data_IF_147430483989
#
_entry.id   IF_147430483989
#
_cell.length_a   1.000
_cell.length_b   1.000
_cell.length_c   1.000
_cell.angle_alpha   90.00
_cell.angle_beta   90.00
_cell.angle_gamma   90.00
#
_symmetry.space_group_name_H-M   'P 1'
#
loop_
_entity.id
_entity.type
_entity.pdbx_description
1 polymer ?
#
# COMPACT_ATOMS: atom_id res chain seq x y z
N UNK A 1 8.25 -73.20 2.98
CA UNK A 1 7.72 -74.33 2.43
C UNK A 1 6.55 -73.35 1.82
N UNK A 2 6.84 -73.78 0.28
CA UNK A 2 5.71 -73.57 -0.83
C UNK A 2 4.86 -72.22 -0.90
N UNK A 3 5.21 -71.52 -2.04
CA UNK A 3 5.26 -71.85 -3.68
C UNK A 3 3.31 -71.99 -4.11
N UNK A 4 3.15 -70.90 -4.48
CA UNK A 4 2.70 -71.23 -6.28
C UNK A 4 1.73 -69.97 -6.86
N UNK A 5 2.23 -69.21 -7.65
CA UNK A 5 2.27 -69.08 -8.81
C UNK A 5 1.18 -69.48 -9.54
N UNK A 6 0.55 -68.23 -10.43
CA UNK A 6 0.07 -68.38 -12.09
C UNK A 6 -0.47 -66.56 -11.74
N UNK A 7 -0.35 -66.02 -13.18
CA UNK A 7 0.02 -66.25 -14.68
C UNK A 7 -1.66 -66.17 -15.25
N UNK A 8 -1.74 -64.81 -15.81
CA UNK A 8 -2.82 -64.67 -16.42
C UNK A 8 -2.82 -63.76 -17.63
N UNK A 9 -2.23 -64.02 -18.69
CA UNK A 9 -2.28 -63.17 -20.07
C UNK A 9 -3.53 -62.78 -20.58
N UNK A 10 -3.82 -61.74 -21.23
CA UNK A 10 -5.27 -61.38 -22.17
C UNK A 10 -4.87 -60.06 -22.54
N UNK A 11 -4.59 -59.70 -23.57
CA UNK A 11 -4.35 -59.46 -24.88
C UNK A 11 -6.24 -58.63 -25.05
N UNK A 12 -5.89 -57.48 -25.59
CA UNK A 12 -7.36 -56.98 -26.00
C UNK A 12 -6.95 -54.89 -26.49
N UNK A 13 -6.68 -54.95 -27.61
CA UNK A 13 -6.89 -54.05 -29.02
C UNK A 13 -6.96 -52.63 -28.38
N UNK A 14 -6.29 -52.10 -29.32
CA UNK A 14 -6.45 -50.39 -29.81
C UNK A 14 -7.55 -49.87 -29.91
N UNK A 15 -7.75 -48.93 -29.90
CA UNK A 15 -8.94 -47.77 -30.05
C UNK A 15 -8.23 -46.45 -30.12
N UNK A 16 -7.88 -45.98 -31.55
CA UNK A 16 -7.19 -44.66 -31.80
C UNK A 16 -8.73 -43.77 -31.59
N UNK A 17 -8.67 -42.79 -30.85
CA UNK A 17 -9.37 -41.30 -30.90
C UNK A 17 -8.66 -40.24 -31.01
N UNK A 18 -8.26 -39.78 -32.13
CA UNK A 18 -8.45 -38.46 -32.30
C UNK A 18 -9.08 -37.37 -31.51
N UNK A 19 -8.90 -36.57 -30.64
CA UNK A 19 -9.58 -35.22 -30.65
C UNK A 19 -8.85 -34.54 -30.85
N UNK A 20 -9.32 -33.64 -31.37
CA UNK A 20 -9.11 -31.93 -32.00
C UNK A 20 -8.55 -31.19 -30.74
N UNK A 21 -8.10 -30.42 -31.11
CA UNK A 21 -7.50 -29.21 -30.22
C UNK A 21 -8.29 -28.27 -30.54
N UNK A 22 -8.90 -27.53 -29.54
CA UNK A 22 -9.90 -26.08 -29.66
C UNK A 22 -8.86 -25.06 -30.35
N UNK A 23 -8.99 -24.15 -31.33
CA UNK A 23 -8.40 -23.02 -31.61
C UNK A 23 -8.26 -22.33 -30.74
N UNK A 24 -7.18 -21.16 -30.77
CA UNK A 24 -7.17 -19.99 -30.02
C UNK A 24 -7.90 -19.02 -30.39
N UNK A 25 -8.44 -18.14 -29.16
CA UNK A 25 -8.78 -16.92 -29.39
C UNK A 25 -7.84 -15.84 -29.24
N UNK A 26 -7.30 -15.23 -30.50
CA UNK A 26 -7.09 -13.85 -31.05
C UNK A 26 -7.86 -12.56 -30.33
N UNK A 27 -7.51 -11.76 -29.96
CA UNK A 27 -8.18 -10.93 -29.95
C UNK A 27 -8.27 -9.99 -31.10
N UNK A 28 -9.38 -9.08 -31.53
CA UNK A 28 -8.94 -8.71 -32.67
C UNK A 28 -7.83 -7.87 -33.53
N UNK A 29 -7.65 -7.48 -34.06
CA UNK A 29 -6.29 -6.28 -34.40
C UNK A 29 -7.40 -5.07 -35.27
N UNK A 30 -7.16 -4.39 -34.24
CA UNK A 30 -7.77 -2.73 -34.86
C UNK A 30 -6.86 -2.56 -36.37
N UNK A 31 -7.57 -2.72 -37.46
CA UNK A 31 -6.58 -1.60 -38.13
C UNK A 31 -7.52 -0.64 -39.08
N UNK A 32 -7.21 0.47 -39.28
CA UNK A 32 -7.91 1.15 -40.05
C UNK A 32 -8.49 2.43 -39.14
N UNK A 33 -7.79 3.78 -38.82
CA UNK A 33 -8.47 4.77 -38.65
C UNK A 33 -6.98 5.83 -38.85
N UNK A 34 -7.25 6.29 -39.83
CA UNK A 34 -6.69 7.36 -40.72
C UNK A 34 -6.57 8.72 -39.89
N UNK A 35 -5.60 9.92 -39.91
CA UNK A 35 -4.83 11.17 -39.27
C UNK A 35 -6.09 11.99 -39.37
N UNK A 36 -6.77 12.58 -38.11
CA UNK A 36 -7.38 13.79 -38.73
C UNK A 36 -6.74 15.13 -38.94
N UNK A 37 -6.71 15.84 -39.57
CA UNK A 37 -6.41 16.93 -39.70
C UNK A 37 -5.84 17.68 -38.46
N UNK A 38 -4.93 18.17 -37.54
CA UNK A 38 -4.76 19.33 -36.51
C UNK A 38 -5.31 20.67 -37.12
N UNK A 39 -6.47 20.98 -36.54
CA UNK A 39 -7.18 22.25 -36.43
C UNK A 39 -5.75 23.30 -35.94
N UNK A 40 -5.35 24.63 -36.34
CA UNK A 40 -4.67 25.53 -35.74
C UNK A 40 -5.22 25.77 -34.43
N UNK A 41 -4.20 25.92 -33.49
CA UNK A 41 -4.28 26.40 -31.84
C UNK A 41 -4.10 27.71 -31.85
N UNK A 42 -5.01 28.00 -31.31
CA UNK A 42 -5.37 29.80 -31.17
C UNK A 42 -4.62 29.60 -29.81
N UNK A 43 -3.28 30.64 -29.74
CA UNK A 43 -2.89 31.20 -29.13
C UNK A 43 -3.46 32.48 -28.31
N UNK A 44 -3.45 31.87 -26.82
CA UNK A 44 -3.89 32.91 -25.92
C UNK A 44 -3.24 33.40 -25.49
N UNK A 45 -2.68 34.86 -25.35
CA UNK A 45 -2.26 36.07 -25.09
C UNK A 45 -1.87 35.70 -23.36
N UNK A 46 -0.81 36.01 -22.40
CA UNK A 46 -0.29 35.64 -21.18
C UNK A 46 -0.64 37.05 -20.60
N UNK A 47 -1.86 37.13 -20.08
CA UNK A 47 -2.17 38.16 -19.19
C UNK A 47 -1.20 38.82 -17.92
N UNK A 48 -0.47 39.71 -17.64
CA UNK A 48 0.33 40.48 -17.12
C UNK A 48 0.09 39.69 -15.42
N UNK A 49 1.15 39.77 -14.46
CA UNK A 49 0.60 39.20 -13.33
C UNK A 49 -0.08 40.75 -12.41
N UNK A 50 -1.19 40.69 -12.02
CA UNK A 50 -1.60 41.34 -11.02
C UNK A 50 -1.00 41.49 -9.71
N UNK A 51 -0.66 43.27 -9.47
CA UNK A 51 -0.16 44.01 -8.39
C UNK A 51 -0.77 43.09 -7.41
N UNK A 52 -0.07 42.74 -5.93
CA UNK A 52 -1.32 42.40 -5.17
C UNK A 52 -1.32 43.19 -4.62
N UNK A 53 -2.98 42.85 -3.82
CA UNK A 53 -3.20 44.50 -3.30
C UNK A 53 -2.97 44.09 -1.59
N UNK A 54 -2.44 44.82 -0.90
CA UNK A 54 -2.30 44.57 0.49
C UNK A 54 -3.77 44.93 1.09
N UNK A 55 -3.79 43.49 2.11
CA UNK A 55 -4.94 43.36 2.64
C UNK A 55 -4.72 44.21 3.48
N UNK A 56 -5.40 45.62 4.35
CA UNK A 56 -5.47 46.06 5.18
C UNK A 56 -5.86 45.28 5.83
N UNK A 57 -5.28 44.65 7.95
CA UNK A 57 -5.88 44.37 8.91
C UNK A 57 -6.55 44.82 9.43
N UNK A 58 -8.43 44.52 8.87
CA UNK A 58 -9.72 45.02 9.84
C UNK A 58 -9.45 44.83 11.37
N UNK A 59 -9.28 45.44 12.09
CA UNK A 59 -9.46 44.82 13.79
C UNK A 59 -11.28 44.71 13.79
N UNK A 60 -10.94 43.00 13.98
CA UNK A 60 -12.05 42.82 14.61
C UNK A 60 -12.79 43.27 15.85
N UNK A 61 -13.48 43.84 16.28
CA UNK A 61 -14.23 44.51 17.10
C UNK A 61 -14.27 43.24 18.24
N UNK A 62 -13.45 42.82 19.37
CA UNK A 62 -13.64 41.76 20.42
C UNK A 62 -15.36 42.18 21.05
N UNK A 63 -16.38 41.04 20.73
CA UNK A 63 -17.42 41.07 20.64
C UNK A 63 -17.26 40.11 22.01
N UNK A 64 -17.58 40.57 23.58
CA UNK A 64 -18.17 40.03 24.49
C UNK A 64 -18.57 38.70 24.68
N UNK A 65 -18.03 37.41 24.50
CA UNK A 65 -18.42 36.01 24.82
C UNK A 65 -19.23 35.58 26.02
N UNK A 66 -20.54 35.82 26.74
CA UNK A 66 -21.02 35.55 27.60
C UNK A 66 -21.00 33.62 27.97
N UNK A 67 -19.97 33.29 28.70
CA UNK A 67 -19.82 31.88 28.49
C UNK A 67 -20.85 31.44 30.13
N UNK A 68 -21.48 30.96 29.58
CA UNK A 68 -22.89 30.31 30.59
C UNK A 68 -21.90 28.96 30.90
N UNK A 69 -21.72 29.41 32.31
CA UNK A 69 -20.85 28.49 33.39
C UNK A 69 -21.51 27.22 33.18
N UNK A 70 -21.18 25.64 33.38
CA UNK A 70 -21.83 24.70 33.11
C UNK A 70 -22.22 24.32 34.88
N UNK A 71 -23.56 23.43 35.34
CA UNK A 71 -23.70 23.48 36.54
C UNK A 71 -22.86 22.67 37.79
N UNK A 72 -22.35 23.30 38.48
CA UNK A 72 -21.62 22.51 39.57
C UNK A 72 -19.94 23.08 39.20
N UNK A 73 -19.93 24.11 38.38
CA UNK A 73 -18.44 24.43 38.47
C UNK A 73 -18.25 25.81 39.10
N UNK A 74 -17.54 25.62 40.19
CA UNK A 74 -16.70 27.18 40.56
C UNK A 74 -16.08 28.26 40.33
N UNK A 75 -16.22 29.48 40.46
CA UNK A 75 -15.60 30.23 39.55
C UNK A 75 -13.95 30.50 39.72
N UNK A 76 -13.22 29.49 40.80
CA UNK A 76 -12.09 29.31 40.53
C UNK A 76 -11.26 28.26 39.35
N UNK A 77 -12.27 27.40 39.05
CA UNK A 77 -12.50 25.96 38.26
C UNK A 77 -12.29 26.73 36.64
N UNK A 78 -13.44 27.56 36.54
CA UNK A 78 -13.56 28.33 35.79
C UNK A 78 -12.29 29.50 34.91
N UNK A 79 -11.68 30.31 36.06
CA UNK A 79 -10.40 31.19 36.14
C UNK A 79 -9.49 30.47 35.73
N UNK A 80 -8.85 28.60 36.53
CA UNK A 80 -7.69 28.33 35.88
C UNK A 80 -7.81 27.95 34.34
N UNK A 81 -9.06 27.41 33.99
CA UNK A 81 -9.39 27.08 32.54
C UNK A 81 -9.62 28.12 31.34
N UNK A 82 -9.33 29.04 31.78
CA UNK A 82 -9.28 30.60 31.15
C UNK A 82 -8.27 30.95 31.05
N UNK A 83 -7.28 30.83 32.25
CA UNK A 83 -6.11 31.26 32.30
C UNK A 83 -5.04 30.06 31.42
N UNK A 84 -5.40 28.52 31.50
CA UNK A 84 -4.85 27.47 30.62
C UNK A 84 -5.52 27.97 29.32
N UNK A 85 -6.44 28.09 29.09
CA UNK A 85 -6.96 28.50 27.42
C UNK A 85 -5.82 29.86 26.90
N UNK A 86 -5.90 30.78 27.94
CA UNK A 86 -5.22 31.93 27.44
C UNK A 86 -3.48 31.56 27.04
N UNK A 87 -2.93 30.50 27.98
CA UNK A 87 -1.46 29.95 27.96
C UNK A 87 -1.14 29.19 26.63
N UNK A 88 -2.30 28.78 26.13
CA UNK A 88 -2.22 27.71 24.97
C UNK A 88 -2.86 28.80 23.79
N UNK A 89 -3.42 30.08 23.53
CA UNK A 89 -3.28 31.08 22.71
C UNK A 89 -2.09 31.63 22.55
N UNK A 90 -1.63 31.89 23.65
CA UNK A 90 -0.12 32.72 23.86
C UNK A 90 0.85 31.67 22.93
N UNK A 91 0.84 29.86 23.26
CA UNK A 91 1.77 29.82 22.55
C UNK A 91 1.46 29.09 21.14
N UNK A 92 0.46 29.35 20.92
CA UNK A 92 0.54 29.12 19.42
C UNK A 92 0.20 30.44 18.68
N UNK A 93 0.43 31.56 19.14
CA UNK A 93 0.71 32.71 18.61
C UNK A 93 2.06 33.65 18.41
N UNK A 94 2.99 32.61 19.38
CA UNK A 94 4.06 32.86 20.16
C UNK A 94 4.48 31.79 20.14
N UNK A 95 4.86 30.51 19.22
CA UNK A 95 5.62 29.26 19.83
C UNK A 95 7.04 29.91 19.97
N UNK A 96 7.43 29.36 20.99
CA UNK A 96 8.91 29.57 21.45
C UNK A 96 10.14 29.14 20.61
N UNK A 97 10.84 29.74 19.80
CA UNK A 97 11.81 29.47 19.11
C UNK A 97 12.45 27.98 18.73
N UNK A 98 12.45 27.47 20.21
CA UNK A 98 13.30 25.91 20.65
C UNK A 98 12.30 25.27 20.45
N UNK A 99 10.92 25.36 20.31
CA UNK A 99 9.59 24.45 19.34
C UNK A 99 9.75 24.47 18.02
N UNK A 100 9.79 25.86 17.52
CA UNK A 100 9.85 25.51 16.10
C UNK A 100 10.38 24.71 15.32
N UNK A 101 11.82 24.58 15.60
CA UNK A 101 12.70 23.13 15.55
C UNK A 101 12.93 21.84 16.02
N UNK A 102 11.63 21.45 16.67
CA UNK A 102 11.01 20.35 17.33
C UNK A 102 9.72 19.67 16.88
N UNK A 103 9.27 20.59 16.06
CA UNK A 103 7.45 20.37 15.52
C UNK A 103 7.69 20.50 14.15
N UNK A 104 8.73 20.74 13.45
CA UNK A 104 9.28 19.77 11.87
C UNK A 104 9.34 18.40 12.83
N UNK A 105 8.71 16.92 11.96
CA UNK A 105 9.15 16.19 11.84
C UNK A 105 10.64 16.25 11.48
N UNK A 106 11.82 15.79 12.27
CA UNK A 106 12.82 15.95 11.85
C UNK A 106 13.51 15.39 10.58
N UNK A 107 13.42 16.33 10.14
CA UNK A 107 14.04 15.71 8.17
C UNK A 107 15.15 15.15 8.41
N UNK A 108 15.10 13.68 9.20
CA UNK A 108 15.67 12.26 8.57
C UNK A 108 16.25 12.36 7.01
N UNK A 109 17.71 13.13 7.36
CA UNK A 109 18.40 12.82 6.11
C UNK A 109 17.39 11.72 5.12
N UNK A 110 17.43 11.46 3.87
CA UNK A 110 16.88 10.89 3.02
C UNK A 110 17.47 8.95 3.22
N UNK A 111 19.23 9.32 3.81
CA UNK A 111 19.70 8.15 3.69
C UNK A 111 19.56 7.79 5.03
N UNK A 112 18.67 8.22 6.00
CA UNK A 112 18.63 7.83 7.73
C UNK A 112 17.49 6.75 7.65
N UNK A 113 16.62 6.78 6.24
CA UNK A 113 15.56 5.54 6.73
C UNK A 113 16.07 4.34 5.65
N UNK A 114 17.15 4.92 4.79
CA UNK A 114 17.38 3.52 4.25
C UNK A 114 18.71 2.81 4.70
N UNK A 115 18.59 1.77 5.12
CA UNK A 115 19.26 0.69 5.64
C UNK A 115 20.53 0.49 5.03
N UNK A 116 22.16 0.41 4.84
CA UNK A 116 22.82 0.35 3.84
C UNK A 116 23.51 -1.14 4.22
N UNK A 117 22.68 -2.19 5.45
CA UNK A 117 22.68 -3.29 5.80
C UNK A 117 22.09 -4.31 4.47
N UNK A 118 22.67 -4.85 3.76
CA UNK A 118 21.98 -5.79 2.86
C UNK A 118 21.53 -6.89 3.41
N UNK A 119 19.73 -6.85 3.46
CA UNK A 119 19.34 -8.15 3.49
C UNK A 119 19.04 -9.11 2.32
N UNK A 120 19.27 -10.48 2.96
CA UNK A 120 18.33 -11.34 1.96
C UNK A 120 17.00 -12.41 2.44
N UNK A 121 16.42 -12.56 1.57
CA UNK A 121 15.20 -13.03 1.77
C UNK A 121 14.61 -13.94 0.70
N UNK A 122 13.96 -14.70 1.08
CA UNK A 122 13.61 -16.04 -0.19
C UNK A 122 12.20 -14.92 -0.66
N UNK A 123 11.93 -15.11 -2.09
CA UNK A 123 10.39 -14.77 -2.77
C UNK A 123 10.23 -15.79 -2.98
N UNK A 124 9.22 -16.48 -2.17
CA UNK A 124 8.35 -17.29 -2.34
C UNK A 124 7.35 -17.96 -2.93
N UNK A 125 6.65 -18.63 -3.32
CA UNK A 125 5.41 -18.89 -3.87
C UNK A 125 4.27 -18.35 -3.12
N UNK A 126 3.59 -18.15 -3.92
CA UNK A 126 2.45 -17.52 -3.07
C UNK A 126 1.80 -16.14 -2.19
N UNK A 127 3.07 -15.68 -2.80
CA UNK A 127 2.78 -13.94 -2.94
C UNK A 127 2.15 -13.21 -3.64
N UNK A 128 1.64 -12.23 -3.31
CA UNK A 128 0.45 -11.23 -4.65
C UNK A 128 1.68 -10.41 -4.78
N UNK A 129 1.62 -10.13 -6.17
CA UNK A 129 2.95 -9.34 -7.10
C UNK A 129 2.07 -8.86 -8.53
N UNK A 130 2.55 -7.58 -8.55
CA UNK A 130 2.50 -6.62 -9.78
C UNK A 130 3.85 -6.52 -10.47
N UNK A 131 3.58 -6.46 -11.56
CA UNK A 131 4.45 -6.08 -12.91
C UNK A 131 5.09 -7.60 -13.57
N UNK A 132 6.57 -7.69 -14.43
CA UNK A 132 6.79 -8.72 -14.92
C UNK A 132 7.51 -9.57 -13.58
N UNK A 133 7.58 -10.88 -14.11
CA UNK A 133 8.31 -11.61 -13.01
C UNK A 133 9.36 -11.54 -13.60
N UNK A 134 10.32 -11.25 -14.40
CA UNK A 134 11.45 -11.72 -14.73
C UNK A 134 11.76 -10.00 -14.44
N UNK A 135 11.16 -9.12 -13.64
CA UNK A 135 11.62 -7.63 -13.90
C UNK A 135 12.75 -7.43 -13.35
N UNK A 136 14.29 -6.57 -13.50
CA UNK A 136 15.27 -7.05 -12.96
C UNK A 136 15.47 -6.37 -11.61
N UNK A 137 14.77 -5.85 -11.12
CA UNK A 137 14.30 -5.35 -9.63
C UNK A 137 13.26 -6.30 -9.07
N UNK A 138 13.22 -6.32 -8.17
CA UNK A 138 12.45 -6.83 -6.97
C UNK A 138 12.03 -5.92 -5.72
N UNK A 139 10.91 -5.29 -5.50
CA UNK A 139 10.71 -4.24 -4.31
C UNK A 139 9.31 -5.39 -3.65
N UNK A 140 9.59 -5.40 -2.31
CA UNK A 140 9.09 -6.17 -1.40
C UNK A 140 8.29 -5.12 -0.24
N UNK A 141 7.05 -5.27 -0.30
CA UNK A 141 6.37 -4.43 0.97
C UNK A 141 6.32 -5.24 1.64
N UNK A 142 6.00 -4.90 3.14
CA UNK A 142 5.54 -5.20 4.37
C UNK A 142 4.36 -4.22 4.81
N UNK A 143 3.27 -4.82 4.62
CA UNK A 143 2.53 -3.31 5.01
C UNK A 143 1.27 -4.14 6.10
N UNK A 144 0.71 -2.80 6.26
CA UNK A 144 -0.62 -3.22 7.70
C UNK A 144 -1.71 -2.22 6.72
N UNK A 145 -2.60 -2.89 6.47
CA UNK A 145 -4.05 -2.19 5.78
C UNK A 145 -5.02 -0.73 7.09
N UNK A 146 -4.53 -1.11 8.07
CA UNK A 146 -4.73 0.02 8.87
C UNK A 146 -3.84 1.02 9.30
N UNK A 147 -2.80 0.79 8.96
CA UNK A 147 -1.34 1.60 8.99
C UNK A 147 -1.71 3.56 8.69
N UNK A 148 -1.97 4.44 8.96
CA UNK A 148 -1.83 5.36 8.29
C UNK A 148 -0.57 5.78 7.19
N UNK A 149 0.59 5.22 7.87
CA UNK A 149 1.85 5.61 6.76
C UNK A 149 1.66 4.64 5.72
N UNK A 150 1.13 3.54 5.87
CA UNK A 150 0.84 2.67 4.64
C UNK A 150 -0.12 2.87 3.71
N UNK A 151 -0.87 3.95 4.35
CA UNK A 151 -1.81 4.27 3.35
C UNK A 151 -1.13 5.96 2.48
N UNK A 152 -0.48 6.70 3.32
CA UNK A 152 0.30 7.33 3.08
C UNK A 152 1.08 7.24 1.76
N UNK A 153 1.69 6.02 1.88
CA UNK A 153 2.56 5.49 0.65
C UNK A 153 1.64 5.43 -0.37
N UNK A 154 0.93 4.63 -0.40
CA UNK A 154 -0.17 4.29 -1.80
C UNK A 154 -0.69 5.41 -1.95
N UNK A 155 -1.00 6.31 -1.55
CA UNK A 155 -1.67 7.79 -2.32
C UNK A 155 -0.61 8.54 -2.32
N UNK A 156 0.87 8.34 -2.12
CA UNK A 156 1.89 9.48 -2.16
C UNK A 156 3.01 8.81 -3.26
N UNK A 157 3.94 7.74 -3.32
CA UNK A 157 4.69 7.39 -3.57
C UNK A 157 4.69 6.36 -4.35
N UNK A 158 3.58 5.60 -3.90
CA UNK A 158 3.19 4.19 -5.12
C UNK A 158 2.69 4.86 -6.31
N UNK A 159 1.62 5.37 -6.68
CA UNK A 159 1.30 6.08 -8.07
C UNK A 159 2.30 6.33 -9.03
N UNK A 160 3.08 7.12 -8.55
CA UNK A 160 4.70 7.05 -9.30
C UNK A 160 5.42 6.05 -9.76
N UNK A 161 5.56 5.05 -8.59
CA UNK A 161 6.45 4.03 -8.62
C UNK A 161 5.72 3.31 -9.73
N UNK A 162 4.45 2.65 -9.40
CA UNK A 162 4.03 2.09 -10.28
C UNK A 162 3.82 2.79 -11.64
N UNK A 163 3.87 3.62 -12.00
CA UNK A 163 3.83 4.33 -13.36
C UNK A 163 5.54 4.26 -14.15
N UNK A 164 6.15 4.47 -13.51
CA UNK A 164 7.88 4.43 -13.88
C UNK A 164 8.83 3.58 -13.63
N UNK A 165 8.47 2.73 -12.67
CA UNK A 165 8.97 1.13 -12.51
C UNK A 165 8.05 0.64 -12.55
N UNK A 166 6.69 -0.49 -12.51
CA UNK A 166 6.00 -1.61 -12.49
C UNK A 166 5.33 -1.33 -13.61
N UNK A 167 4.74 -0.74 -14.12
CA UNK A 167 3.96 -0.42 -15.10
C UNK A 167 4.74 -0.85 -16.49
N UNK A 168 6.45 -0.40 -16.49
CA UNK A 168 7.34 -0.16 -17.33
C UNK A 168 8.28 -1.85 -16.97
N UNK A 169 8.12 -2.68 -16.38
CA UNK A 169 8.60 -3.66 -16.30
C UNK A 169 10.06 -3.90 -15.57
N UNK A 170 10.82 -2.44 -15.06
CA UNK A 170 11.58 -2.51 -14.93
C UNK A 170 11.85 -3.76 -12.65
N UNK A 171 10.85 -3.22 -12.42
CA UNK A 171 10.35 -3.51 -10.94
C UNK A 171 9.27 -4.75 -10.65
N UNK A 172 9.51 -5.64 -10.26
CA UNK A 172 8.15 -6.72 -9.71
C UNK A 172 7.78 -6.07 -8.31
N UNK A 173 6.86 -5.43 -8.04
CA UNK A 173 6.16 -5.48 -6.91
C UNK A 173 5.90 -6.00 -6.23
N UNK A 174 5.89 -6.51 -4.56
CA UNK A 174 5.22 -7.72 -4.03
C UNK A 174 4.76 -7.41 -3.06
N UNK A 175 3.16 -7.61 -2.70
CA UNK A 175 2.94 -7.01 -0.87
C UNK A 175 2.82 -8.33 -0.01
N UNK A 176 3.51 -8.15 1.15
CA UNK A 176 3.33 -8.89 2.03
C UNK A 176 2.23 -8.24 3.64
N UNK A 177 1.96 -9.27 4.34
CA UNK A 177 1.14 -8.52 5.54
C UNK A 177 2.70 -8.61 6.70
N UNK A 178 2.18 -7.48 7.29
CA UNK A 178 2.91 -7.26 8.70
C UNK A 178 1.65 -6.60 9.87
N UNK A 179 0.32 -7.33 10.01
CA UNK A 179 -0.66 -6.74 11.05
C UNK A 179 0.22 -6.31 12.00
N UNK A 180 0.30 -5.39 12.35
CA UNK A 180 0.65 -4.91 13.78
C UNK A 180 -0.29 -4.60 15.23
N UNK A 181 0.56 -5.17 16.16
CA UNK A 181 -0.46 -5.70 17.58
C UNK A 181 -1.31 -4.80 17.85
N UNK A 182 -0.97 -3.38 17.75
CA UNK A 182 -1.89 -1.93 18.09
C UNK A 182 -2.75 -1.37 17.17
N UNK A 183 -2.82 -2.67 15.92
CA UNK A 183 -3.77 -2.04 15.15
C UNK A 183 -5.17 -3.76 15.12
N UNK A 184 -6.63 -3.49 15.63
CA UNK A 184 -7.24 -4.53 15.73
C UNK A 184 -7.74 -5.03 14.83
N UNK A 185 -8.03 -4.74 13.79
CA UNK A 185 -8.89 -5.02 12.12
C UNK A 185 -7.81 -5.32 11.69
N UNK A 186 -6.29 -5.34 11.86
CA UNK A 186 -5.38 -5.48 10.75
C UNK A 186 -5.56 -6.58 10.32
N UNK A 187 -5.10 -7.87 11.33
CA UNK A 187 -5.43 -9.22 11.00
C UNK A 187 -6.52 -9.93 10.02
N UNK A 188 -7.52 -8.81 10.51
CA UNK A 188 -9.20 -9.54 9.74
C UNK A 188 -8.90 -8.87 8.29
N UNK A 189 -8.07 -7.66 7.77
CA UNK A 189 -8.30 -6.96 6.79
C UNK A 189 -6.91 -7.87 5.64
N UNK A 190 -6.38 -8.38 6.44
CA UNK A 190 -5.23 -9.12 5.31
C UNK A 190 -5.54 -10.18 5.39
N UNK A 191 -6.31 -10.83 6.26
CA UNK A 191 -6.92 -12.28 5.74
C UNK A 191 -8.09 -12.17 4.18
N UNK A 192 -8.81 -10.52 4.63
CA UNK A 192 -9.71 -10.63 3.30
C UNK A 192 -9.18 -10.09 2.04
N UNK A 193 -8.08 -9.41 2.46
CA UNK A 193 -6.83 -9.24 1.41
C UNK A 193 -7.18 -10.61 0.50
N UNK A 194 -6.17 -11.61 1.09
CA UNK A 194 -6.10 -12.67 0.39
C UNK A 194 -7.12 -13.35 -0.03
N UNK A 195 -8.44 -13.71 0.71
CA UNK A 195 -9.88 -13.93 0.58
C UNK A 195 -10.12 -13.69 -0.72
N UNK A 196 -9.94 -12.01 -1.66
CA UNK A 196 -10.34 -11.79 -2.10
C UNK A 196 -9.28 -12.45 -3.55
N UNK A 197 -8.10 -12.59 -3.33
CA UNK A 197 -7.02 -12.77 -4.45
C UNK A 197 -7.22 -14.27 -4.52
N UNK A 198 -8.37 -14.91 -3.97
CA UNK A 198 -8.69 -16.47 -4.22
C UNK A 198 -9.53 -16.08 -5.74
N UNK A 199 -10.01 -15.10 -5.32
CA UNK A 199 -11.15 -14.84 -7.32
C UNK A 199 -10.56 -13.90 -7.76
N UNK A 200 -9.06 -13.75 -7.70
CA UNK A 200 -7.90 -12.99 -9.01
C UNK A 200 -8.22 -11.21 -8.36
N UNK A 201 -8.57 -11.10 -7.07
CA UNK A 201 -9.25 -9.38 -6.82
C UNK A 201 -8.29 -8.77 -5.59
N UNK A 202 -7.33 -9.29 -5.38
CA UNK A 202 -6.33 -8.95 -4.68
C UNK A 202 -6.20 -7.42 -4.63
N UNK A 203 -5.86 -7.01 -5.52
CA UNK A 203 -5.08 -5.27 -5.52
C UNK A 203 -6.45 -4.80 -5.43
N UNK A 204 -7.67 -5.10 -6.23
CA UNK A 204 -8.51 -4.08 -6.10
C UNK A 204 -9.29 -4.38 -4.68
N UNK A 205 -9.17 -5.26 -3.89
CA UNK A 205 -9.32 -5.34 -2.60
C UNK A 205 -8.42 -4.22 -1.76
N UNK A 206 -7.24 -4.89 -1.86
CA UNK A 206 -6.02 -3.55 -1.23
C UNK A 206 -6.34 -1.97 -1.45
N UNK A 207 -6.82 -2.04 -3.18
CA UNK A 207 -7.09 -0.63 -3.16
C UNK A 207 -8.34 0.11 -2.67
N UNK A 208 -9.51 -0.96 -2.87
CA UNK A 208 -10.14 -0.70 -1.55
C UNK A 208 -10.25 -0.19 -0.41
N UNK A 209 -9.58 -0.94 0.16
CA UNK A 209 -9.29 -0.75 2.05
C UNK A 209 -8.34 0.14 1.90
N UNK A 210 -7.40 0.56 1.18
CA UNK A 210 -6.48 1.83 1.42
C UNK A 210 -6.75 2.87 0.66
N UNK A 211 -7.32 3.23 0.02
CA UNK A 211 -7.95 4.52 -1.11
C UNK A 211 -9.04 4.83 0.03
N UNK A 212 -9.48 4.26 0.48
CA UNK A 212 -11.10 5.30 1.46
C UNK A 212 -10.33 5.74 2.48
N UNK A 213 -11.09 7.12 2.11
CA UNK A 213 -11.08 7.74 3.35
C UNK A 213 -11.64 7.30 4.91
N UNK A 214 -12.49 6.24 4.86
CA UNK A 214 -13.03 5.45 6.12
C UNK A 214 -11.61 4.26 6.04
N UNK A 215 -11.34 5.24 7.86
CA UNK A 215 -10.25 4.06 8.53
C UNK A 215 -10.85 2.79 9.04
N UNK A 216 -12.40 2.44 9.00
CA UNK A 216 -12.57 1.63 9.57
C UNK A 216 -12.47 0.17 8.44
N UNK A 217 -12.24 -0.38 9.52
CA UNK A 217 -11.34 -2.07 8.51
C UNK A 217 -12.58 -2.80 9.13
N UNK A 218 -13.54 -3.09 10.33
CA UNK A 218 -13.70 -3.86 10.96
C UNK A 218 -14.91 -4.92 9.64
N UNK A 219 -15.36 -6.27 10.48
CA UNK A 219 -16.54 -6.99 9.80
C UNK A 219 -17.00 -6.56 9.12
N UNK A 220 -17.89 -5.57 8.81
CA UNK A 220 -19.18 -5.04 8.45
C UNK A 220 -18.12 -4.19 6.81
N UNK A 221 -17.24 -3.58 7.48
CA UNK A 221 -16.71 -2.64 6.64
C UNK A 221 -16.11 -3.44 5.12
N UNK A 222 -15.41 -4.64 6.18
CA UNK A 222 -14.61 -5.69 5.15
C UNK A 222 -15.81 -6.22 4.43
N UNK A 223 -16.66 -6.82 4.71
CA UNK A 223 -18.18 -7.53 3.56
C UNK A 223 -17.93 -6.05 2.35
N UNK A 224 -18.29 -4.57 3.10
CA UNK A 224 -18.46 -3.70 1.93
C UNK A 224 -17.84 -3.65 0.95
N UNK A 225 -16.77 -3.39 1.55
CA UNK A 225 -15.09 -4.00 0.43
C UNK A 225 -15.11 -4.90 -0.32
N UNK A 226 -15.60 -5.85 0.34
CA UNK A 226 -16.06 -7.19 -1.03
C UNK A 226 -17.12 -7.25 -1.62
N UNK A 227 -18.18 -6.60 -1.17
CA UNK A 227 -19.47 -6.08 -2.50
C UNK A 227 -18.58 -5.17 -3.37
N UNK A 228 -17.96 -3.74 -2.98
CA UNK A 228 -17.68 -2.90 -3.60
C UNK A 228 -16.50 -3.77 -4.98
N UNK A 229 -16.22 -4.34 -4.57
CA UNK A 229 -14.99 -5.38 -5.88
C UNK A 229 -15.58 -5.89 -6.56
N UNK A 230 -16.95 -6.23 -6.74
CA UNK A 230 -17.58 -7.16 -7.13
C UNK A 230 -17.30 -9.11 -6.56
N UNK A 231 -16.73 -9.26 -5.68
CA UNK A 231 -16.51 -10.97 -4.86
C UNK A 231 -17.91 -11.40 -4.76
N UNK A 232 -18.19 -12.61 -5.51
CA UNK A 232 -18.75 -13.67 -4.78
C UNK A 232 -18.61 -13.98 -3.34
N UNK A 233 -20.26 -12.94 -2.63
CA UNK A 233 -19.55 -12.92 -1.33
C UNK A 233 -20.29 -14.05 -0.51
N UNK A 234 -20.12 -15.18 -1.08
CA UNK A 234 -20.66 -16.41 -0.54
C UNK A 234 -19.16 -17.29 -0.44
N UNK A 235 -18.52 -17.31 -1.17
CA UNK A 235 -17.13 -17.60 -1.32
C UNK A 235 -16.01 -16.66 -0.38
N UNK A 236 -17.04 -15.42 -0.41
CA UNK A 236 -15.80 -15.03 0.44
C UNK A 236 -15.68 -14.60 2.04
N UNK A 237 -17.18 -14.83 2.00
CA UNK A 237 -17.51 -14.85 3.54
C UNK A 237 -17.31 -16.21 4.72
N UNK A 238 -17.04 -17.33 3.09
CA UNK A 238 -16.83 -18.55 3.62
C UNK A 238 -15.27 -18.50 4.29
N UNK A 239 -14.34 -18.17 2.91
CA UNK A 239 -12.86 -17.59 3.01
C UNK A 239 -12.62 -16.94 4.02
N UNK A 240 -13.73 -15.83 4.92
CA UNK A 240 -13.39 -14.91 6.05
C UNK A 240 -13.32 -15.76 7.18
N UNK A 241 -13.74 -16.47 7.13
CA UNK A 241 -14.01 -17.86 8.39
C UNK A 241 -13.39 -19.06 8.36
N UNK A 242 -12.50 -18.75 7.40
CA UNK A 242 -11.63 -20.35 7.27
C UNK A 242 -10.08 -19.75 7.79
N UNK A 243 -9.69 -20.26 8.64
CA UNK A 243 -8.39 -20.12 9.21
C UNK A 243 -7.13 -20.09 8.25
N UNK A 244 -6.67 -20.41 7.23
CA UNK A 244 -6.07 -21.03 6.07
C UNK A 244 -4.72 -19.82 5.82
N UNK A 245 -5.35 -18.48 5.72
CA UNK A 245 -4.52 -17.42 5.79
C UNK A 245 -3.78 -17.13 7.07
N UNK A 246 -4.07 -17.15 8.16
CA UNK A 246 -3.91 -16.82 9.42
C UNK A 246 -2.05 -17.40 9.47
N UNK A 247 -1.82 -18.50 9.25
CA UNK A 247 -0.64 -19.24 9.32
C UNK A 247 0.64 -18.00 8.43
N UNK A 248 -0.20 -17.98 6.95
CA UNK A 248 0.81 -17.30 5.81
C UNK A 248 1.06 -16.07 6.23
N UNK A 249 -0.13 -15.24 6.88
CA UNK A 249 0.50 -13.81 7.64
C UNK A 249 0.84 -14.11 8.72
N UNK A 250 1.41 -15.36 9.87
CA UNK A 250 2.34 -15.10 11.20
C UNK A 250 3.25 -15.35 10.32
N UNK A 251 3.67 -16.23 8.96
CA UNK A 251 4.85 -16.41 8.40
C UNK A 251 5.46 -15.15 7.87
N UNK A 252 4.38 -14.14 7.20
CA UNK A 252 4.71 -12.60 6.77
C UNK A 252 5.97 -12.02 7.76
N UNK A 253 5.30 -11.94 9.21
CA UNK A 253 5.65 -11.28 10.19
C UNK A 253 6.30 -11.71 10.86
N UNK A 254 6.68 -13.03 11.34
CA UNK A 254 7.92 -13.73 11.44
C UNK A 254 9.09 -13.63 10.34
N UNK A 255 9.14 -13.61 8.71
CA UNK A 255 9.75 -13.24 7.97
C UNK A 255 10.47 -11.76 8.28
N UNK A 256 9.49 -10.92 8.26
CA UNK A 256 9.55 -9.66 8.20
C UNK A 256 11.06 -9.07 9.71
N UNK A 257 10.29 -9.99 11.01
CA UNK A 257 10.95 -9.99 12.04
C UNK A 257 12.70 -10.19 12.55
N UNK A 258 12.84 -11.17 11.05
CA UNK A 258 14.19 -12.23 10.75
C UNK A 258 15.03 -10.63 10.13
N UNK A 259 14.38 -10.15 9.32
CA UNK A 259 15.43 -8.77 8.53
C UNK A 259 14.90 -7.56 9.42
N UNK A 260 14.77 -7.78 10.78
CA UNK A 260 14.84 -6.55 11.51
C UNK A 260 13.83 -5.51 11.23
N UNK A 261 12.17 -6.17 10.64
CA UNK A 261 11.43 -4.65 10.76
C UNK A 261 10.67 -5.05 11.55
N UNK A 262 10.04 -3.95 11.87
CA UNK A 262 9.11 -4.13 12.92
C UNK A 262 7.92 -3.43 13.14
N UNK A 263 7.87 -2.48 11.44
CA UNK A 263 7.03 -1.47 11.42
C UNK A 263 6.17 -1.21 10.06
N UNK A 264 5.52 -0.67 9.48
CA UNK A 264 5.20 -0.32 8.63
C UNK A 264 5.04 0.63 7.73
N UNK A 265 4.71 1.07 6.60
CA UNK A 265 5.39 0.45 5.59
C UNK A 265 6.94 0.06 5.58
N UNK A 266 7.26 -1.40 5.33
CA UNK A 266 8.98 -1.23 4.90
C UNK A 266 8.87 -2.50 3.87
N UNK A 267 10.25 -1.88 3.49
CA UNK A 267 10.57 -2.43 1.99
C UNK A 267 11.10 -3.01 1.90
N UNK A 268 11.96 -3.84 1.09
CA UNK A 268 13.05 -4.87 0.98
C UNK A 268 13.33 -4.62 -0.83
N UNK A 269 14.11 -3.59 -1.23
CA UNK A 269 14.76 -3.50 -2.19
C UNK A 269 15.73 -3.96 -2.79
N UNK A 270 15.82 -5.24 -4.08
CA UNK A 270 17.01 -5.62 -4.79
C UNK A 270 17.10 -6.45 -6.14
N UNK A 271 17.88 -6.92 -6.46
CA UNK A 271 18.03 -7.51 -7.62
C UNK A 271 17.47 -8.77 -7.40
N UNK A 272 16.32 -9.21 -8.69
CA UNK A 272 15.63 -10.33 -8.91
C UNK A 272 16.71 -11.37 -9.41
N UNK A 273 16.52 -12.43 -8.05
CA UNK A 273 16.93 -13.94 -8.42
C UNK A 273 16.35 -14.68 -8.33
N UNK A 274 16.29 -15.93 -8.79
CA UNK A 274 15.06 -17.02 -9.07
C UNK A 274 14.12 -17.21 -7.62
N UNK A 275 14.80 -17.44 -6.89
CA UNK A 275 14.10 -17.65 -5.02
C UNK A 275 14.32 -16.78 -4.33
N UNK A 276 15.28 -15.55 -4.63
CA UNK A 276 16.16 -14.73 -3.25
C UNK A 276 16.24 -13.62 -3.56
N UNK A 277 16.00 -12.08 -2.76
CA UNK A 277 16.54 -11.12 -3.45
C UNK A 277 17.44 -10.71 -2.48
N UNK A 278 18.61 -10.16 -2.93
CA UNK A 278 19.59 -9.73 -2.03
C UNK A 278 19.38 -7.81 -2.28
N UNK A 279 19.27 -7.14 -1.01
CA UNK A 279 18.90 -5.88 -1.13
C UNK A 279 18.96 -4.73 -0.12
N UNK A 280 18.66 -3.75 -0.13
CA UNK A 280 18.25 -3.03 1.07
C UNK A 280 17.32 -2.95 1.19
N UNK A 281 16.92 -2.12 2.81
CA UNK A 281 16.09 -2.22 3.79
C UNK A 281 15.61 -0.56 3.81
N UNK A 282 14.33 0.01 3.51
CA UNK A 282 14.03 1.10 3.73
C UNK A 282 12.26 0.96 4.41
N UNK A 283 12.55 2.08 5.52
CA UNK A 283 11.55 2.30 6.12
C UNK A 283 10.83 3.39 6.27
N UNK A 284 9.90 2.83 6.64
CA UNK A 284 8.67 4.12 6.24
C UNK A 284 8.04 4.91 5.06
N UNK A 285 6.89 5.47 5.03
CA UNK A 285 6.20 6.12 3.77
C UNK A 285 7.64 7.05 3.66
N UNK A 286 8.46 6.89 2.97
CA UNK A 286 9.56 8.02 2.26
C UNK A 286 8.92 8.58 1.15
N UNK A 287 9.71 9.55 0.84
CA UNK A 287 9.51 10.43 -0.61
C UNK A 287 9.72 9.42 -2.01
N UNK A 288 9.40 9.43 -3.11
CA UNK A 288 9.60 9.07 -4.03
C UNK A 288 11.07 9.04 -4.82
N UNK A 289 11.74 10.14 -4.55
CA UNK A 289 13.05 10.32 -4.69
C UNK A 289 13.65 9.38 -3.63
N UNK A 290 13.59 9.03 -2.57
CA UNK A 290 13.94 7.70 -2.19
C UNK A 290 14.05 6.75 -2.67
N UNK A 291 13.02 5.88 -3.18
CA UNK A 291 12.66 4.67 -3.69
C UNK A 291 13.16 4.80 -5.40
N UNK A 292 13.26 5.86 -5.97
CA UNK A 292 13.71 5.63 -7.55
C UNK A 292 15.06 6.43 -7.41
N UNK A 293 16.15 6.67 -6.53
CA UNK A 293 17.34 6.40 -6.34
C UNK A 293 18.12 5.53 -5.95
N UNK A 294 17.15 4.61 -5.26
CA UNK A 294 17.22 3.47 -4.41
C UNK A 294 17.23 2.40 -5.71
N UNK A 295 16.08 2.24 -6.96
CA UNK A 295 15.59 1.43 -7.92
C UNK A 295 16.61 1.68 -8.82
N UNK A 296 17.27 2.84 -8.68
CA UNK A 296 18.46 3.20 -9.72
C UNK A 296 19.95 2.67 -10.23
N UNK A 297 20.03 3.15 -8.75
CA UNK A 297 21.34 2.00 -8.41
C UNK A 297 21.31 0.81 -8.33
N UNK A 298 19.97 -0.16 -8.31
CA UNK A 298 19.83 -1.54 -8.36
C UNK A 298 19.81 -2.13 -9.72
N UNK A 299 19.46 -1.05 -10.71
CA UNK A 299 19.25 -1.25 -12.10
C UNK A 299 20.67 -1.31 -12.35
N UNK A 300 21.56 -0.25 -11.78
CA UNK A 300 23.30 -0.21 -12.77
C UNK A 300 24.05 -0.88 -12.31
N UNK A 301 23.66 -1.80 -10.93
CA UNK A 301 24.89 -2.38 -10.55
C UNK A 301 24.73 -4.02 -11.37
N UNK A 302 26.12 -4.41 -11.87
CA UNK A 302 26.34 -5.77 -12.90
C UNK A 302 25.96 -6.89 -11.63
#
# INVERSE_FOLDING_TARGET
MRSFVLAGLLCGAAALAQTASPSGNQPPSNQDSAPAKAAPSKTVPLSKPAKAKTVKSERVKAESVTINMPEGMTRDQADAILNELKSIHQLLLNPPATRAAAAAPASVAPNERVSNEKVKMSVGAGWYSMGREDAPVTMVEFTDYQCPFCRRFETGSFPQLKKEYIDTGKVRFVSRDLPLDFHPNAPGAAVAARCAGEQNKFWEMRDAMMLDTATDLGPESILKYGQKTNLDMTAFSACLKDKKFTEAIKKDAADAGSLGISGTPSFVIGKTAKDEIAGVRIVGAVPFAVFDSTIKEMLTVK
#
